data_IF_431812891196
#
_entry.id   IF_431812891196
#
_cell.length_a   1.000
_cell.length_b   1.000
_cell.length_c   1.000
_cell.angle_alpha   90.00
_cell.angle_beta   90.00
_cell.angle_gamma   90.00
#
_symmetry.space_group_name_H-M   'P 1'
#
loop_
_entity.id
_entity.type
_entity.pdbx_description
1 polymer ?
#
# COMPACT_ATOMS: atom_id res chain seq x y z
N UNK A 1 -5.91 5.95 9.35
CA UNK A 1 -4.85 5.50 8.44
C UNK A 1 -3.54 4.61 9.00
N UNK A 2 -3.01 4.15 7.97
CA UNK A 2 -1.96 3.46 8.12
C UNK A 2 -0.91 3.90 8.80
N UNK A 3 -0.14 3.25 9.78
CA UNK A 3 0.75 3.12 10.66
C UNK A 3 2.31 3.24 9.14
N UNK A 4 3.29 4.44 9.57
CA UNK A 4 4.76 4.66 8.30
C UNK A 4 4.85 3.02 8.05
N UNK A 5 5.21 2.21 8.80
CA UNK A 5 6.17 0.79 8.68
C UNK A 5 4.85 -0.16 7.87
N UNK A 6 3.07 -0.10 7.93
CA UNK A 6 2.62 -0.14 7.43
C UNK A 6 2.73 -0.04 5.52
N UNK A 7 2.36 1.30 5.51
CA UNK A 7 2.49 1.92 4.26
C UNK A 7 3.69 1.65 3.50
N UNK A 8 5.10 1.49 4.35
CA UNK A 8 6.10 0.60 3.57
C UNK A 8 6.04 -1.02 3.44
N UNK A 9 5.55 -1.56 4.22
CA UNK A 9 5.03 -2.74 3.86
C UNK A 9 4.50 -2.87 2.48
N UNK A 10 3.34 -2.33 2.57
CA UNK A 10 2.54 -2.25 1.50
C UNK A 10 3.38 -1.95 0.43
N UNK A 11 3.68 -0.97 0.31
CA UNK A 11 4.69 -0.57 -0.80
C UNK A 11 5.60 -1.86 -1.58
N UNK A 12 6.38 -1.97 -0.64
CA UNK A 12 7.25 -3.55 -1.11
C UNK A 12 6.88 -4.62 -1.50
N UNK A 13 5.74 -4.59 -1.08
CA UNK A 13 4.52 -5.95 -1.14
C UNK A 13 4.11 -5.73 -3.15
N UNK A 14 3.92 -4.40 -3.19
CA UNK A 14 3.38 -3.99 -4.49
C UNK A 14 4.50 -4.14 -5.81
N UNK A 15 5.73 -3.26 -5.42
CA UNK A 15 7.30 -3.84 -5.82
C UNK A 15 7.38 -5.29 -6.22
N UNK A 16 7.12 -5.93 -5.05
CA UNK A 16 7.35 -7.41 -5.28
C UNK A 16 6.91 -8.30 -6.40
N UNK A 17 5.56 -7.41 -6.68
CA UNK A 17 4.39 -8.11 -7.73
C UNK A 17 4.74 -7.27 -9.19
N UNK A 18 5.50 -6.35 -9.23
CA UNK A 18 5.64 -5.45 -10.79
C UNK A 18 4.43 -4.45 -10.64
N UNK A 19 3.88 -4.48 -9.66
CA UNK A 19 2.41 -3.44 -9.88
C UNK A 19 3.12 -2.02 -10.11
N UNK A 20 2.49 -0.80 -10.54
CA UNK A 20 2.92 0.46 -11.13
C UNK A 20 2.34 0.91 -10.28
N UNK A 21 3.30 2.45 -9.66
CA UNK A 21 3.51 2.93 -8.66
C UNK A 21 2.09 4.17 -8.70
N UNK A 22 1.56 4.36 -9.86
CA UNK A 22 0.89 5.06 -10.13
C UNK A 22 -0.95 4.24 -10.72
N UNK A 23 -0.84 3.14 -10.50
CA UNK A 23 -2.02 2.46 -10.75
C UNK A 23 -2.28 1.49 -9.56
N UNK A 24 -1.85 1.59 -8.32
CA UNK A 24 -2.30 1.02 -7.05
C UNK A 24 -3.50 1.69 -6.45
N UNK A 25 -4.58 0.34 -6.35
CA UNK A 25 -5.76 0.69 -6.66
C UNK A 25 -6.63 0.24 -4.91
N UNK A 26 -7.52 0.64 -4.56
CA UNK A 26 -8.03 0.42 -3.32
C UNK A 26 -8.28 -1.40 -2.93
N UNK A 27 -8.25 -2.12 -3.85
CA UNK A 27 -8.29 -3.42 -3.76
C UNK A 27 -6.83 -3.69 -4.20
N UNK A 28 -5.82 -3.25 -4.34
CA UNK A 28 -4.56 -3.80 -4.19
C UNK A 28 -3.85 -3.38 -2.82
N UNK A 29 -3.98 -2.43 -1.94
CA UNK A 29 -4.69 -2.17 -0.89
C UNK A 29 -4.85 -3.24 0.48
N UNK A 30 -6.28 -3.79 -0.02
CA UNK A 30 -6.68 -4.20 0.60
C UNK A 30 -6.19 -5.67 0.63
N UNK A 31 -5.70 -6.21 -0.66
CA UNK A 31 -5.31 -7.38 -1.03
C UNK A 31 -3.69 -7.41 -0.23
N UNK A 32 -3.06 -6.33 -0.28
CA UNK A 32 -1.63 -6.66 0.39
C UNK A 32 -1.91 -6.14 2.06
N UNK A 33 -2.60 -6.02 2.81
CA UNK A 33 -2.73 -5.74 4.01
C UNK A 33 -3.23 -7.25 4.34
N UNK A 34 -4.26 -8.01 3.75
CA UNK A 34 -4.83 -8.84 3.86
C UNK A 34 -3.48 -10.29 3.90
N UNK A 35 -2.88 -10.23 3.00
CA UNK A 35 -1.51 -10.78 2.74
C UNK A 35 -0.27 -10.71 4.30
N UNK A 36 0.08 -9.30 4.41
CA UNK A 36 0.70 -8.64 5.53
C UNK A 36 -0.03 -9.18 6.63
N UNK A 37 -1.17 -9.34 7.00
CA UNK A 37 -1.61 -9.55 8.06
C UNK A 37 -2.08 -8.30 8.68
N UNK A 38 -2.23 -7.23 8.37
CA UNK A 38 -2.47 -5.72 8.60
C UNK A 38 -3.94 -5.87 8.40
N UNK A 39 -4.20 -5.66 10.11
CA UNK A 39 -6.21 -4.79 10.44
C UNK A 39 -6.27 -3.74 9.92
N UNK A 40 -7.21 -3.60 8.95
CA UNK A 40 -7.80 -2.21 8.61
C UNK A 40 -9.13 -2.32 9.43
N UNK A 41 -9.26 -0.82 9.91
CA UNK A 41 -10.27 -0.88 10.73
C UNK A 41 -10.61 1.28 10.52
N UNK A 42 -9.82 1.40 9.02
CA UNK A 42 -10.53 2.57 8.45
C UNK A 42 -10.55 2.59 6.95
N UNK A 43 -11.86 3.24 6.09
CA UNK A 43 -11.78 3.54 5.16
C UNK A 43 -9.96 4.17 4.51
N UNK A 44 -9.36 3.07 3.61
CA UNK A 44 -7.94 3.53 2.33
C UNK A 44 -8.25 4.94 2.04
N UNK A 45 -8.11 5.96 2.27
CA UNK A 45 -7.75 7.53 1.29
C UNK A 45 -7.02 7.23 0.09
N UNK A 46 -7.37 8.13 -0.85
CA UNK A 46 -6.50 8.40 -1.15
C UNK A 46 -4.93 9.33 -1.19
N UNK A 47 -5.10 9.61 -0.35
CA UNK A 47 -3.92 10.41 0.41
C UNK A 47 -2.52 8.89 0.57
N UNK A 48 -3.32 8.41 1.73
CA UNK A 48 -2.68 6.97 1.62
C UNK A 48 -2.41 6.19 0.62
N UNK A 49 -3.09 6.05 -0.32
CA UNK A 49 -2.87 5.35 -1.63
C UNK A 49 -1.44 6.07 -2.26
N UNK A 50 -1.24 7.55 -2.45
CA UNK A 50 -0.18 8.19 -2.44
C UNK A 50 1.00 8.08 -1.94
N UNK A 51 1.30 7.79 -0.31
CA UNK A 51 2.07 7.62 0.02
C UNK A 51 2.68 6.40 -0.31
N UNK A 52 1.45 5.18 -0.30
CA UNK A 52 2.46 4.07 -0.61
C UNK A 52 2.76 4.15 -2.54
N UNK A 53 2.22 4.48 -3.38
CA UNK A 53 2.95 5.13 -4.54
C UNK A 53 4.22 5.82 -4.34
N UNK A 54 4.24 6.81 -3.48
CA UNK A 54 5.34 8.23 -3.54
C UNK A 54 6.55 6.34 -2.80
N UNK A 55 6.53 5.42 -1.93
CA UNK A 55 7.43 4.69 -1.50
C UNK A 55 7.90 3.98 -2.55
N UNK A 56 6.90 3.15 -3.28
CA UNK A 56 7.07 2.51 -4.13
C UNK A 56 8.08 2.98 -5.72
N UNK A 57 8.29 4.25 -5.79
CA UNK A 57 9.07 4.91 -6.49
C UNK A 57 10.65 5.21 -5.91
N UNK A 58 10.62 5.27 -4.63
CA UNK A 58 11.83 5.15 -4.17
C UNK A 58 12.89 4.06 -3.46
N UNK A 59 12.57 2.84 -4.28
CA UNK A 59 12.94 1.73 -4.31
C UNK A 59 13.08 0.91 -5.67
#
# INVERSE_FOLDING_TARGET
>A
MFKNSEIWQIADWCNERGMLPNRVEISDVKAACRSLGIEISHSVSNEEIKDIESIMLQG
#
